data_IF_805553760553
#
_entry.id   IF_805553760553
#
_cell.length_a   1.000
_cell.length_b   1.000
_cell.length_c   1.000
_cell.angle_alpha   90.00
_cell.angle_beta   90.00
_cell.angle_gamma   90.00
#
_symmetry.space_group_name_H-M   'P 1'
#
loop_
_entity.id
_entity.type
_entity.pdbx_description
1 polymer ?
#
# COMPACT_ATOMS: atom_id res chain seq x y z
N UNK A 1 -4.11 9.71 16.07
CA UNK A 1 -3.05 9.60 14.40
C UNK A 1 -4.38 9.33 13.25
N UNK A 2 -4.04 10.86 12.62
CA UNK A 2 -4.69 10.84 11.07
C UNK A 2 -4.98 9.51 10.16
N UNK A 3 -6.36 8.76 10.25
CA UNK A 3 -6.19 7.53 9.67
C UNK A 3 -5.90 7.80 7.52
N UNK A 4 -4.81 7.41 7.41
CA UNK A 4 -4.55 7.49 5.57
C UNK A 4 -6.02 6.87 4.69
N UNK A 5 -6.45 8.78 4.00
CA UNK A 5 -7.69 7.93 3.30
C UNK A 5 -7.49 8.04 1.76
N UNK A 6 -8.17 7.95 1.20
CA UNK A 6 -8.29 8.13 -0.71
C UNK A 6 -7.76 8.95 -1.16
N UNK A 7 -8.53 10.78 -0.22
CA UNK A 7 -7.96 11.66 -0.53
C UNK A 7 -6.61 11.98 0.07
N UNK A 8 -5.91 11.50 0.31
CA UNK A 8 -4.54 11.68 1.36
C UNK A 8 -3.62 11.42 -0.20
N UNK A 9 -4.14 10.39 -1.39
CA UNK A 9 -3.06 10.35 -2.38
C UNK A 9 -3.30 10.68 -3.83
N UNK A 10 -4.15 11.92 -3.87
CA UNK A 10 -4.23 12.92 -4.81
C UNK A 10 -4.00 14.38 -4.43
N UNK A 11 -3.13 15.07 -5.07
CA UNK A 11 -3.01 16.73 -5.01
C UNK A 11 -4.60 17.56 -4.62
N UNK A 12 -4.26 18.47 -4.47
CA UNK A 12 -5.47 19.30 -4.45
C UNK A 12 -5.87 19.57 -5.93
N UNK A 13 -6.73 19.62 -6.14
CA UNK A 13 -7.26 20.27 -7.42
C UNK A 13 -8.77 20.71 -7.88
N UNK A 14 -9.36 21.35 -8.30
CA UNK A 14 -10.95 21.89 -8.83
C UNK A 14 -11.79 21.05 -8.84
N UNK A 15 -11.41 19.48 -9.31
CA UNK A 15 -12.38 18.37 -9.02
C UNK A 15 -11.67 17.22 -7.82
N UNK A 16 -10.95 17.97 -6.98
CA UNK A 16 -10.96 17.19 -5.56
C UNK A 16 -10.26 18.61 -4.57
N UNK A 17 -10.88 19.35 -4.01
CA UNK A 17 -10.75 20.01 -3.26
C UNK A 17 -10.04 20.23 -2.24
N UNK A 18 -10.55 19.17 -1.46
CA UNK A 18 -10.16 18.34 0.07
C UNK A 18 -9.25 17.33 -0.16
N UNK A 19 -8.65 16.77 -1.50
CA UNK A 19 -7.50 16.13 -1.66
C UNK A 19 -6.30 16.91 -0.99
N UNK A 20 -5.16 16.28 -0.36
CA UNK A 20 -3.80 16.79 0.63
C UNK A 20 -2.63 16.25 -0.09
N UNK A 21 -3.13 15.51 -0.73
CA UNK A 21 -1.78 14.61 -1.29
C UNK A 21 -0.45 14.65 -0.26
N UNK A 22 -0.52 13.53 0.18
CA UNK A 22 0.48 13.26 1.52
C UNK A 22 1.90 12.68 0.99
N UNK A 23 2.88 12.85 0.72
CA UNK A 23 4.38 12.62 0.58
C UNK A 23 4.28 11.32 -0.24
N UNK A 24 4.13 10.17 0.85
CA UNK A 24 4.30 8.72 0.26
C UNK A 24 2.95 8.29 -0.49
N UNK A 25 1.66 8.62 -0.11
CA UNK A 25 0.32 7.80 -0.78
C UNK A 25 0.41 9.11 -2.22
N UNK A 26 0.57 10.17 -2.54
CA UNK A 26 1.16 11.10 -3.84
C UNK A 26 2.24 10.25 -4.41
N UNK A 27 2.85 10.21 -4.27
CA UNK A 27 3.99 9.19 -5.07
C UNK A 27 4.12 7.86 -5.47
N UNK A 28 3.09 7.10 -5.29
CA UNK A 28 2.70 6.03 -5.36
C UNK A 28 1.89 6.06 -6.42
N UNK A 29 0.67 6.82 -6.17
CA UNK A 29 -0.03 7.69 -7.59
C UNK A 29 0.60 8.01 -8.69
N UNK A 30 1.76 8.92 -8.21
CA UNK A 30 2.62 9.56 -9.61
C UNK A 30 2.96 8.99 -10.34
N UNK A 31 4.12 7.86 -9.87
CA UNK A 31 4.98 6.27 -10.26
C UNK A 31 3.68 5.68 -10.96
N UNK A 32 2.87 5.07 -10.04
CA UNK A 32 1.79 4.72 -10.93
C UNK A 32 1.59 5.22 -12.41
N UNK A 33 0.61 6.19 -12.00
CA UNK A 33 0.46 7.40 -13.58
C UNK A 33 1.53 7.34 -14.67
N UNK A 34 2.39 7.55 -14.03
CA UNK A 34 4.05 7.45 -15.34
C UNK A 34 4.15 6.48 -15.86
N UNK A 35 3.56 4.85 -15.27
CA UNK A 35 3.72 3.46 -15.71
C UNK A 35 2.45 3.47 -16.22
N UNK A 36 1.70 4.38 -16.83
CA UNK A 36 0.04 4.42 -17.48
C UNK A 36 -0.48 3.19 -17.01
N UNK A 37 -0.91 3.01 -15.58
CA UNK A 37 -1.98 2.42 -14.65
C UNK A 37 -2.70 3.51 -14.73
N UNK A 38 -4.36 2.62 -14.96
CA UNK A 38 -5.54 4.11 -13.97
C UNK A 38 -5.35 3.35 -12.84
N UNK A 39 -6.05 4.43 -11.85
CA UNK A 39 -5.72 4.12 -10.41
C UNK A 39 -7.14 4.26 -9.91
N UNK A 40 -7.52 3.71 -8.69
CA UNK A 40 -8.42 4.09 -8.12
C UNK A 40 -7.77 3.85 -6.64
N UNK A 41 -7.99 4.47 -5.73
CA UNK A 41 -8.10 4.69 -4.47
C UNK A 41 -9.38 4.73 -3.38
N UNK A 42 -9.17 3.59 -2.75
CA UNK A 42 -10.98 3.43 -1.55
C UNK A 42 -10.04 3.71 -0.02
N UNK A 43 -11.00 4.23 0.39
CA UNK A 43 -10.95 4.46 1.98
C UNK A 43 -11.90 3.73 2.68
N UNK A 44 -11.75 2.44 3.97
CA UNK A 44 -12.93 2.13 4.24
C UNK A 44 -13.12 3.06 4.90
N UNK A 45 -14.29 2.56 5.25
CA UNK A 45 -15.60 3.24 6.23
C UNK A 45 -15.14 3.63 7.65
N UNK A 46 -14.17 2.67 8.28
CA UNK A 46 -13.94 3.15 9.73
C UNK A 46 -12.58 3.88 9.40
N UNK A 47 -11.68 3.23 10.55
CA UNK A 47 -10.24 3.62 11.14
C UNK A 47 -9.39 2.10 10.20
N UNK A 48 -10.12 1.12 10.25
CA UNK A 48 -9.31 0.16 9.57
C UNK A 48 -10.35 -0.66 8.99
N UNK A 49 -9.71 -1.51 8.18
CA UNK A 49 -10.19 -1.98 6.98
C UNK A 49 -11.13 -3.44 7.59
N UNK A 50 -12.39 -3.75 7.69
CA UNK A 50 -12.92 -4.77 7.97
C UNK A 50 -13.75 -5.78 7.13
N UNK A 51 -12.61 -6.95 6.73
CA UNK A 51 -12.92 -7.87 5.69
C UNK A 51 -14.86 -8.07 5.81
N UNK A 52 -14.88 -8.72 6.82
CA UNK A 52 -16.07 -9.03 7.10
C UNK A 52 -17.30 -8.20 6.59
N UNK A 53 -17.38 -6.69 6.89
CA UNK A 53 -18.00 -5.61 6.56
C UNK A 53 -17.79 -5.02 4.94
N UNK A 54 -16.77 -5.00 4.26
CA UNK A 54 -16.25 -4.10 3.55
C UNK A 54 -15.99 -5.03 2.12
N UNK A 55 -15.80 -6.29 2.26
CA UNK A 55 -15.31 -7.09 1.08
C UNK A 55 -15.76 -7.13 -0.07
N UNK A 56 -17.38 -7.46 -0.14
CA UNK A 56 -18.15 -7.25 -1.15
C UNK A 56 -18.59 -6.04 -1.30
N UNK A 57 -18.39 -4.83 -0.57
CA UNK A 57 -18.62 -3.37 -0.88
C UNK A 57 -17.40 -3.30 -1.77
N UNK A 58 -16.37 -3.32 -1.14
CA UNK A 58 -14.83 -2.97 -1.82
C UNK A 58 -15.25 -4.04 -3.60
N UNK A 59 -15.69 -4.61 -3.47
CA UNK A 59 -15.29 -5.26 -4.75
C UNK A 59 -16.78 -5.22 -5.46
N UNK A 60 -17.61 -4.87 -5.10
CA UNK A 60 -18.54 -3.59 -6.31
C UNK A 60 -18.38 -2.71 -6.29
N UNK A 61 -17.03 -1.97 -5.90
CA UNK A 61 -16.40 -0.57 -5.97
C UNK A 61 -15.65 -1.03 -7.75
N UNK A 62 -15.19 -1.72 -7.19
CA UNK A 62 -14.10 -1.78 -7.91
C UNK A 62 -14.15 -2.48 -9.50
N UNK A 63 -15.73 -3.51 -9.69
CA UNK A 63 -15.94 -4.10 -10.71
C UNK A 63 -17.02 -2.95 -11.43
N UNK A 64 -17.68 -1.86 -10.65
CA UNK A 64 -18.23 -0.86 -10.97
C UNK A 64 -17.42 0.22 -11.70
N UNK A 65 -16.36 0.33 -11.68
CA UNK A 65 -15.59 1.12 -11.82
C UNK A 65 -14.73 0.61 -13.39
N UNK A 66 -14.25 -0.17 -13.14
CA UNK A 66 -14.07 -1.21 -14.04
C UNK A 66 -14.54 -0.86 -15.01
N UNK A 67 -16.42 -1.35 -15.19
CA UNK A 67 -17.26 -0.75 -15.98
C UNK A 67 -17.73 -0.17 -16.76
N UNK A 68 -17.13 1.20 -15.62
CA UNK A 68 -18.01 2.22 -15.73
C UNK A 68 -16.48 3.45 -16.99
N UNK A 69 -15.35 2.60 -16.63
CA UNK A 69 -14.05 3.20 -17.56
C UNK A 69 -13.35 2.61 -18.63
N UNK A 70 -14.22 1.12 -18.59
CA UNK A 70 -14.02 0.55 -19.99
C UNK A 70 -12.73 -0.40 -19.93
N UNK A 71 -11.74 -0.84 -19.03
CA UNK A 71 -11.04 -1.25 -18.30
C UNK A 71 -11.09 -2.81 -18.23
N UNK A 72 -11.76 -3.73 -18.39
CA UNK A 72 -12.59 -5.37 -18.07
C UNK A 72 -11.35 -5.70 -18.60
N UNK A 73 -10.45 -5.44 -19.71
CA UNK A 73 -9.13 -6.31 -20.30
C UNK A 73 -7.89 -6.00 -20.35
N UNK A 74 -7.98 -5.02 -18.92
CA UNK A 74 -6.97 -4.57 -18.66
C UNK A 74 -6.59 -5.60 -17.21
N UNK A 75 -4.76 -6.02 -17.31
CA UNK A 75 -4.88 -6.99 -15.62
C UNK A 75 -5.09 -5.90 -14.69
N UNK A 76 -5.49 -6.41 -13.14
CA UNK A 76 -5.69 -5.80 -12.13
C UNK A 76 -5.02 -6.33 -11.27
N UNK A 77 -4.71 -5.23 -10.20
CA UNK A 77 -3.36 -5.23 -9.61
C UNK A 77 -3.58 -4.24 -7.95
N UNK A 78 -3.40 -5.01 -6.91
CA UNK A 78 -3.58 -4.28 -5.75
C UNK A 78 -2.09 -4.10 -4.92
N UNK A 79 -2.34 -3.08 -3.96
CA UNK A 79 -1.23 -2.50 -3.32
C UNK A 79 -2.32 -2.37 -2.21
N UNK A 80 -1.64 -2.64 -1.02
CA UNK A 80 -2.34 -2.07 0.05
C UNK A 80 -1.32 -2.30 1.73
N UNK A 81 -1.97 -1.48 2.72
CA UNK A 81 -1.04 -1.37 3.85
C UNK A 81 -1.33 -1.71 4.99
N UNK A 82 -0.67 -2.50 6.13
CA UNK A 82 -1.11 -2.96 6.90
C UNK A 82 -2.33 -3.39 7.82
N UNK A 83 -3.65 -3.08 7.67
CA UNK A 83 -5.32 -3.20 7.82
C UNK A 83 -5.48 -3.58 6.19
N UNK A 84 -5.18 -2.96 5.14
CA UNK A 84 -5.11 -2.95 3.74
C UNK A 84 -4.73 -4.37 3.32
N UNK A 85 -3.70 -4.23 4.28
CA UNK A 85 -2.46 -6.05 3.71
C UNK A 85 -3.44 -7.12 3.80
N UNK A 86 -4.13 -6.84 5.29
CA UNK A 86 -5.29 -8.24 4.99
C UNK A 86 -5.88 -8.23 4.68
N UNK A 87 -6.95 -7.29 4.49
CA UNK A 87 -8.40 -6.87 3.45
C UNK A 87 -8.14 -7.44 2.02
N UNK A 88 -6.58 -6.98 1.09
CA UNK A 88 -6.37 -6.97 -0.14
C UNK A 88 -6.09 -8.91 -0.16
N UNK A 89 -5.49 -9.58 0.71
CA UNK A 89 -5.30 -10.99 0.79
C UNK A 89 -6.47 -11.37 0.92
N UNK A 90 -8.17 -11.36 2.06
CA UNK A 90 -8.57 -11.80 1.57
C UNK A 90 -9.77 -11.65 0.27
N UNK A 91 -9.49 -10.05 -0.39
CA UNK A 91 -10.49 -10.02 -1.53
C UNK A 91 -9.45 -10.34 -2.75
N UNK A 92 -8.69 -11.00 -2.85
CA UNK A 92 -7.69 -11.50 -3.98
C UNK A 92 -8.36 -13.09 -3.90
N UNK A 93 -9.03 -13.46 -2.86
CA UNK A 93 -10.09 -15.27 -3.47
C UNK A 93 -11.16 -14.43 -4.10
N UNK A 94 -11.82 -13.34 -3.77
CA UNK A 94 -13.13 -13.22 -4.59
C UNK A 94 -13.09 -12.23 -5.90
N UNK A 95 -11.88 -11.86 -6.28
CA UNK A 95 -11.76 -11.41 -7.63
C UNK A 95 -10.18 -11.81 -8.24
N UNK A 96 -9.91 -11.59 -9.63
CA UNK A 96 -8.49 -12.11 -9.96
C UNK A 96 -7.46 -10.98 -10.59
N UNK A 97 -6.94 -10.73 -9.23
CA UNK A 97 -5.87 -10.10 -9.54
C UNK A 97 -4.70 -10.72 -10.27
N UNK A 98 -3.72 -9.96 -11.21
CA UNK A 98 -2.45 -10.52 -11.78
C UNK A 98 -1.59 -10.44 -10.79
N UNK A 99 -1.63 -9.53 -9.79
CA UNK A 99 -0.95 -9.37 -8.39
C UNK A 99 -1.27 -8.46 -7.33
N UNK A 100 -0.22 -9.10 -6.08
CA UNK A 100 -1.01 -8.37 -5.05
C UNK A 100 0.42 -7.96 -4.16
N UNK A 101 0.69 -6.61 -3.37
CA UNK A 101 1.56 -5.95 -2.99
C UNK A 101 0.75 -5.79 -1.66
N UNK A 102 1.18 -6.58 -1.01
CA UNK A 102 0.95 -6.63 1.09
C UNK A 102 2.20 -5.48 1.72
N UNK A 103 1.89 -4.67 2.19
CA UNK A 103 2.88 -3.80 2.70
C UNK A 103 2.74 -3.79 4.25
N UNK A 104 4.15 -3.80 5.18
CA UNK A 104 3.93 -3.82 6.08
C UNK A 104 2.57 -4.61 7.13
N UNK A 105 2.38 -5.73 7.02
CA UNK A 105 1.43 -6.42 6.68
C UNK A 105 1.66 -8.16 6.71
N UNK A 106 1.06 -9.17 6.71
CA UNK A 106 1.44 -10.33 6.70
C UNK A 106 0.13 -10.62 6.28
N UNK A 107 -1.00 -10.55 5.58
CA UNK A 107 -1.80 -10.93 5.48
C UNK A 107 -2.77 -12.16 6.54
N UNK A 108 -3.48 -12.84 5.08
CA UNK A 108 -4.81 -13.71 6.07
C UNK A 108 -4.60 -14.81 5.02
N UNK A 109 -3.35 -15.60 4.88
CA UNK A 109 -3.09 -16.43 4.20
C UNK A 109 -3.93 -17.81 4.42
N UNK A 110 -2.96 -18.12 5.85
CA UNK A 110 -3.48 -19.39 6.84
C UNK A 110 -4.82 -19.73 7.22
N UNK A 111 -5.69 -18.16 6.70
CA UNK A 111 -7.43 -18.24 7.00
C UNK A 111 -8.21 -18.38 6.15
N UNK A 112 -7.51 -18.67 4.29
CA UNK A 112 -8.44 -18.68 3.37
C UNK A 112 -7.82 -20.28 2.63
N UNK A 113 -8.61 -21.07 2.11
CA UNK A 113 -8.26 -22.10 0.69
C UNK A 113 -7.81 -21.14 -0.33
N UNK A 114 -6.20 -21.82 -0.20
CA UNK A 114 -5.44 -20.75 -1.25
C UNK A 114 -5.28 -21.94 -2.31
N UNK A 115 -6.10 -21.44 -3.82
CA UNK A 115 -5.45 -22.91 -4.91
C UNK A 115 -4.83 -21.71 -5.57
N UNK A 116 -4.29 -22.81 -6.13
CA UNK A 116 -3.26 -22.09 -7.70
C UNK A 116 -3.40 -20.76 -8.34
N UNK A 117 -4.61 -20.54 -8.67
CA UNK A 117 -5.11 -19.54 -9.08
C UNK A 117 -5.16 -18.10 -8.07
N UNK A 118 -4.74 -18.37 -7.20
CA UNK A 118 -4.24 -16.98 -6.08
C UNK A 118 -3.47 -16.61 -6.81
N UNK A 119 -3.30 -15.11 -6.73
CA UNK A 119 -2.36 -14.04 -7.61
C UNK A 119 -1.04 -14.10 -6.93
N UNK A 120 0.28 -13.79 -7.54
CA UNK A 120 1.45 -13.57 -7.74
C UNK A 120 1.67 -12.28 -6.31
N UNK A 121 1.96 -12.84 -5.24
CA UNK A 121 1.82 -11.53 -4.14
C UNK A 121 4.04 -11.37 -3.79
N UNK A 122 4.01 -9.90 -3.64
CA UNK A 122 4.68 -9.61 -2.95
C UNK A 122 4.25 -8.70 -1.82
N UNK A 123 5.75 -8.95 -0.69
CA UNK A 123 5.56 -8.66 0.50
C UNK A 123 6.85 -7.51 0.49
N UNK A 124 6.34 -6.56 1.39
CA UNK A 124 7.06 -5.51 1.49
C UNK A 124 7.03 -5.16 2.65
N UNK A 125 8.32 -5.13 3.39
CA UNK A 125 8.35 -4.97 5.23
C UNK A 125 9.05 -4.73 5.43
N UNK A 126 9.78 -4.23 7.16
CA UNK A 126 11.21 -3.67 7.88
C UNK A 126 11.09 -5.04 8.38
N UNK A 127 12.55 -5.15 8.07
CA UNK A 127 13.33 -6.95 8.90
C UNK A 127 12.93 -6.45 10.12
N UNK A 128 13.79 -5.38 10.87
CA UNK A 128 13.39 -5.04 12.20
C UNK A 128 12.33 -4.93 12.93
N UNK A 129 10.79 -5.15 12.41
CA UNK A 129 9.94 -5.51 13.17
C UNK A 129 9.55 -6.94 12.97
N UNK A 130 10.33 -8.08 13.97
CA UNK A 130 11.07 -9.12 13.95
C UNK A 130 9.78 -10.00 13.77
N UNK A 131 8.44 -9.35 15.11
CA UNK A 131 7.57 -10.18 15.22
C UNK A 131 6.28 -10.00 13.73
N UNK A 132 6.69 -8.92 13.03
CA UNK A 132 5.71 -9.24 11.66
C UNK A 132 6.71 -9.74 10.38
N UNK A 133 8.27 -9.59 10.32
CA UNK A 133 9.28 -10.71 9.90
C UNK A 133 8.60 -12.00 9.98
N UNK A 134 8.59 -12.24 11.05
CA UNK A 134 8.19 -14.13 11.37
C UNK A 134 7.39 -14.36 10.75
N UNK A 135 6.33 -13.45 10.60
CA UNK A 135 4.81 -13.83 10.06
C UNK A 135 4.83 -14.19 8.89
N UNK A 136 5.46 -12.76 8.33
CA UNK A 136 5.86 -12.92 6.64
C UNK A 136 6.47 -14.14 5.85
N UNK A 137 7.92 -14.49 6.76
CA UNK A 137 8.47 -15.63 6.41
C UNK A 137 8.04 -17.06 6.65
N UNK A 138 6.87 -17.40 7.51
CA UNK A 138 6.33 -18.52 7.36
C UNK A 138 5.02 -18.44 6.75
N UNK A 139 4.53 -17.31 5.71
CA UNK A 139 3.43 -17.06 4.65
C UNK A 139 4.31 -17.12 3.29
N UNK A 140 5.14 -16.80 3.09
CA UNK A 140 6.60 -16.89 1.80
C UNK A 140 6.66 -18.35 1.73
N UNK A 141 7.35 -19.35 2.70
CA UNK A 141 7.45 -20.78 2.66
C UNK A 141 6.02 -21.33 2.05
N UNK A 142 4.30 -20.66 2.94
CA UNK A 142 3.60 -21.42 2.64
C UNK A 142 3.14 -21.50 1.14
N UNK A 143 3.07 -20.06 0.87
CA UNK A 143 2.66 -19.60 -0.57
C UNK A 143 3.57 -20.25 -1.68
N UNK A 144 4.48 -20.61 -1.38
CA UNK A 144 5.28 -20.77 -2.16
C UNK A 144 5.30 -22.73 -2.13
N UNK A 145 5.26 -23.15 -1.32
CA UNK A 145 4.06 -24.51 -0.98
C UNK A 145 3.25 -24.88 -1.71
N UNK A 146 2.04 -23.91 -1.82
CA UNK A 146 0.76 -23.78 -2.51
C UNK A 146 1.43 -23.63 -4.51
N UNK A 147 2.53 -23.12 -4.30
CA UNK A 147 2.77 -23.29 -6.01
C UNK A 147 2.36 -22.05 -6.17
N UNK A 148 2.68 -20.48 -5.44
CA UNK A 148 2.14 -19.27 -5.85
C UNK A 148 3.20 -18.34 -5.67
N UNK A 149 3.58 -17.88 -6.45
CA UNK A 149 4.63 -16.79 -6.70
C UNK A 149 4.79 -15.68 -5.81
N UNK A 150 6.17 -15.52 -4.74
CA UNK A 150 5.80 -15.18 -3.94
C UNK A 150 7.43 -14.59 -3.52
N UNK A 151 7.17 -13.22 -3.44
CA UNK A 151 8.40 -12.09 -3.19
C UNK A 151 8.83 -11.61 -1.87
N UNK A 152 9.85 -11.01 -1.36
CA UNK A 152 9.78 -9.68 -0.55
C UNK A 152 10.82 -8.98 -1.33
N UNK A 153 10.58 -7.28 -0.44
CA UNK A 153 11.28 -6.20 -0.70
C UNK A 153 11.59 -6.27 0.75
N UNK A 154 12.47 -5.77 1.21
CA UNK A 154 13.37 -5.80 2.42
C UNK A 154 13.55 -3.81 2.63
N UNK A 155 12.67 -3.14 3.44
CA UNK A 155 12.57 -1.68 3.70
C UNK A 155 13.93 -1.75 4.79
N UNK A 156 14.99 -1.28 4.39
CA UNK A 156 15.93 -1.41 5.60
C UNK A 156 16.11 0.24 5.83
N UNK A 157 16.89 0.44 6.95
CA UNK A 157 16.89 1.70 7.45
C UNK A 157 18.08 2.73 6.80
N UNK A 158 17.79 4.06 6.28
CA UNK A 158 18.70 4.87 6.20
C UNK A 158 18.66 6.65 6.82
N UNK A 159 19.80 7.19 6.85
CA UNK A 159 19.80 8.16 7.70
C UNK A 159 18.87 9.55 6.63
N UNK A 160 18.13 10.27 7.74
CA UNK A 160 17.28 10.96 7.48
C UNK A 160 18.05 12.39 7.15
N UNK A 161 18.71 13.21 5.96
CA UNK A 161 18.92 14.30 5.61
C UNK A 161 18.04 15.70 5.52
N UNK A 162 18.23 16.59 5.60
CA UNK A 162 17.44 18.26 5.52
C UNK A 162 16.67 17.96 3.88
N UNK A 163 17.41 17.03 2.88
CA UNK A 163 16.79 16.88 2.06
C UNK A 163 15.38 16.04 1.74
N UNK A 164 15.23 15.29 2.43
CA UNK A 164 14.85 14.18 2.85
C UNK A 164 12.93 14.95 2.54
N UNK A 165 12.84 15.42 3.03
CA UNK A 165 11.42 16.35 3.58
C UNK A 165 11.45 17.04 2.41
N UNK A 166 12.29 17.59 2.17
CA UNK A 166 12.11 19.22 1.15
C UNK A 166 12.28 18.68 -0.57
N UNK A 167 12.79 18.02 -0.56
CA UNK A 167 12.48 17.34 -2.25
C UNK A 167 11.33 16.16 -1.87
N UNK A 168 10.51 16.25 -1.35
CA UNK A 168 9.13 15.50 -1.14
C UNK A 168 7.56 16.23 -1.05
N UNK A 169 7.93 17.00 -0.39
CA UNK A 169 6.66 17.92 0.18
C UNK A 169 7.01 19.30 -0.38
N UNK A 170 6.01 19.13 -1.34
CA UNK A 170 5.94 20.64 -1.89
C UNK A 170 5.52 22.12 -1.14
N UNK A 171 6.12 22.76 -1.47
CA UNK A 171 6.34 24.12 -0.19
C UNK A 171 6.94 24.00 0.73
N UNK A 172 7.60 22.98 0.90
CA UNK A 172 8.70 22.71 2.13
C UNK A 172 10.26 22.93 1.93
N UNK A 173 10.85 23.75 1.93
CA UNK A 173 12.07 23.96 1.73
C UNK A 173 12.90 23.18 3.04
N UNK A 174 14.61 23.29 1.87
CA UNK A 174 15.46 22.39 3.45
C UNK A 174 15.70 23.35 4.74
N UNK A 175 15.67 24.28 4.63
CA UNK A 175 15.10 25.27 6.09
C UNK A 175 14.64 24.46 7.17
N UNK A 176 12.97 24.80 6.52
CA UNK A 176 12.36 23.96 7.32
C UNK A 176 11.96 22.52 7.46
N UNK A 177 12.70 21.86 6.51
CA UNK A 177 13.03 20.37 7.10
C UNK A 177 13.98 20.08 7.87
N UNK A 178 14.98 21.25 7.95
CA UNK A 178 15.95 20.91 8.60
C UNK A 178 15.80 20.98 10.18
N UNK A 179 15.14 22.21 10.35
CA UNK A 179 14.42 22.86 11.73
C UNK A 179 13.39 21.57 12.17
N UNK A 180 12.70 20.93 11.21
CA UNK A 180 11.89 19.91 11.91
C UNK A 180 12.58 18.65 12.56
N UNK A 181 13.73 18.01 11.60
CA UNK A 181 14.55 16.94 11.98
C UNK A 181 14.88 17.44 13.34
N UNK A 182 15.55 18.79 13.52
CA UNK A 182 16.14 19.36 14.73
C UNK A 182 15.47 19.35 15.83
N UNK A 183 13.81 19.60 16.38
CA UNK A 183 13.01 19.31 16.75
C UNK A 183 12.27 18.47 17.05
N UNK A 184 12.44 17.67 16.61
CA UNK A 184 11.61 16.30 16.46
C UNK A 184 12.80 15.13 17.25
N UNK A 185 13.73 16.32 17.53
CA UNK A 185 14.61 15.06 18.11
C UNK A 185 15.27 13.79 17.13
N UNK A 186 15.13 13.36 16.08
CA UNK A 186 15.38 12.77 14.93
C UNK A 186 17.11 13.23 14.91
N UNK A 187 17.57 12.05 15.71
CA UNK A 187 19.21 11.54 15.09
C UNK A 187 18.75 9.88 14.24
N UNK A 188 17.72 9.96 14.40
CA UNK A 188 16.93 8.63 13.83
C UNK A 188 16.94 8.66 12.60
N UNK A 189 17.59 6.46 12.26
CA UNK A 189 17.25 6.17 10.73
C UNK A 189 15.51 5.70 10.89
N UNK A 190 15.42 6.54 9.82
CA UNK A 190 13.95 5.58 9.08
C UNK A 190 13.80 4.51 8.48
N UNK A 191 13.12 3.46 8.53
CA UNK A 191 13.49 2.34 7.95
C UNK A 191 11.41 2.73 6.83
N UNK A 192 12.09 2.39 5.72
CA UNK A 192 11.38 3.29 4.73
C UNK A 192 11.32 2.19 3.42
N UNK A 193 9.74 2.07 3.07
CA UNK A 193 9.57 1.52 1.99
C UNK A 193 9.80 2.25 0.64
N UNK A 194 10.99 2.03 -0.27
CA UNK A 194 10.97 2.14 -1.33
C UNK A 194 10.38 0.85 -2.34
N UNK A 195 9.53 1.80 -2.49
CA UNK A 195 8.52 0.95 -3.95
C UNK A 195 9.09 2.17 -4.97
#
# INVERSE_FOLDING_TARGET
>A
MDVVRAINFWDKSSKCPNCIGLPEERLIVLHTLAHKFAVLTISSAGTRWSVEEERMIVKGIIEWWVEKYKLEKLPLVALAASSGGYFVSMLATDMRFSSITVMISAGLFHQMDITKDYPPTLFVHMPKDEARKQKIDANLRFLKEEGIDVAEVKCMEFPLSPNFLADRIPGLDKTISMNYLIYSGTRALLTRMVI
#
